data_IF_928252894733
#
_entry.id   IF_928252894733
#
_cell.length_a   1.000
_cell.length_b   1.000
_cell.length_c   1.000
_cell.angle_alpha   90.00
_cell.angle_beta   90.00
_cell.angle_gamma   90.00
#
_symmetry.space_group_name_H-M   'P 1'
#
loop_
_entity.id
_entity.type
_entity.pdbx_description
1 polymer ?
#
# COMPACT_ATOMS: atom_id res chain seq x y z
N UNK A 1 23.26 -1.82 13.36
CA UNK A 1 22.35 -2.89 13.20
C UNK A 1 21.82 -2.58 12.19
N UNK A 2 21.86 -2.60 10.52
CA UNK A 2 20.83 -2.48 10.02
C UNK A 2 19.20 -3.81 10.30
N UNK A 3 17.87 -2.97 9.64
CA UNK A 3 17.44 -3.81 10.09
C UNK A 3 16.54 -4.08 8.81
N UNK A 4 16.34 -5.34 8.23
CA UNK A 4 15.20 -5.63 6.77
C UNK A 4 13.83 -5.97 7.15
N UNK A 5 13.26 -5.89 6.18
CA UNK A 5 11.66 -6.67 6.12
C UNK A 5 12.33 -8.29 5.82
N UNK A 6 11.13 -9.14 6.35
CA UNK A 6 11.59 -10.70 5.83
C UNK A 6 9.87 -10.95 5.64
N UNK A 7 9.86 -11.78 4.19
CA UNK A 7 8.52 -12.57 4.65
C UNK A 7 8.59 -13.59 4.87
N UNK A 8 7.64 -14.46 5.70
CA UNK A 8 7.53 -15.16 6.25
C UNK A 8 5.97 -16.38 6.08
N UNK A 9 5.53 -17.40 5.44
CA UNK A 9 4.40 -17.76 5.18
C UNK A 9 4.06 -18.70 6.64
N UNK A 10 3.28 -18.41 6.91
CA UNK A 10 2.73 -18.40 8.32
C UNK A 10 1.90 -20.34 8.41
N UNK A 11 1.64 -21.01 7.08
CA UNK A 11 1.83 -22.08 7.16
C UNK A 11 3.57 -23.04 7.32
N UNK A 12 4.83 -21.67 7.26
CA UNK A 12 5.76 -22.61 8.01
C UNK A 12 6.45 -23.63 6.07
N UNK A 13 5.77 -23.27 5.35
CA UNK A 13 6.23 -24.09 4.01
C UNK A 13 7.24 -24.06 2.88
N UNK A 14 7.11 -22.81 3.24
CA UNK A 14 8.15 -21.60 2.46
C UNK A 14 9.08 -21.13 3.16
N UNK A 15 10.51 -21.02 2.97
CA UNK A 15 11.68 -20.42 3.27
C UNK A 15 11.18 -18.91 3.84
N UNK A 16 11.95 -18.37 4.94
CA UNK A 16 12.00 -16.80 5.22
C UNK A 16 12.86 -16.39 3.77
N UNK A 17 11.86 -15.16 3.55
CA UNK A 17 12.50 -14.60 2.20
C UNK A 17 13.10 -12.80 2.81
N UNK A 18 14.21 -12.25 3.02
CA UNK A 18 14.12 -10.89 3.04
C UNK A 18 14.00 -10.06 1.94
N UNK A 19 13.17 -10.05 1.92
CA UNK A 19 12.78 -8.46 1.03
C UNK A 19 13.24 -7.00 0.76
N UNK A 20 13.96 -6.78 1.78
CA UNK A 20 14.44 -5.76 1.61
C UNK A 20 16.08 -5.41 0.91
N UNK A 21 16.61 -6.44 1.26
CA UNK A 21 18.10 -6.52 1.74
C UNK A 21 19.08 -5.83 1.39
N UNK A 22 18.98 -4.78 2.16
CA UNK A 22 19.43 -3.12 2.28
C UNK A 22 20.58 -3.11 3.18
N UNK A 23 21.52 -2.44 2.80
CA UNK A 23 22.36 -1.60 4.48
C UNK A 23 22.05 -0.55 4.85
N UNK A 24 20.67 -0.29 5.07
CA UNK A 24 19.46 0.29 5.51
C UNK A 24 18.86 -0.36 6.62
N UNK A 25 17.89 0.66 7.31
CA UNK A 25 17.05 0.83 8.47
C UNK A 25 15.38 0.38 8.10
N UNK A 26 15.28 -0.47 7.60
CA UNK A 26 13.91 -0.70 7.12
C UNK A 26 13.16 -1.38 7.58
N UNK A 27 11.67 -0.46 8.46
CA UNK A 27 10.80 -0.57 9.29
C UNK A 27 9.50 -0.38 8.64
N UNK A 28 9.06 -0.57 10.14
CA UNK A 28 7.03 -0.82 9.95
C UNK A 28 6.41 -0.90 8.47
N UNK A 29 6.67 -2.17 8.07
CA UNK A 29 6.04 -2.79 6.74
C UNK A 29 4.63 -3.20 6.69
N UNK A 30 3.51 -2.45 5.61
CA UNK A 30 2.19 -2.89 6.18
C UNK A 30 1.92 -3.13 4.42
N UNK A 31 1.17 -4.29 4.45
CA UNK A 31 0.48 -4.30 2.78
C UNK A 31 -0.18 -3.05 2.31
N UNK A 32 0.02 -3.50 1.75
CA UNK A 32 -1.04 -2.34 0.45
C UNK A 32 -1.46 -2.85 -0.86
N UNK A 33 -2.12 -1.88 -1.48
CA UNK A 33 -2.92 -2.37 -3.20
C UNK A 33 -3.55 -4.15 -2.83
N UNK A 34 -4.20 -4.21 -2.03
CA UNK A 34 -4.56 -5.31 -1.90
C UNK A 34 -3.83 -6.27 -1.88
N UNK A 35 -2.58 -6.81 -1.01
CA UNK A 35 -1.29 -7.06 -1.06
C UNK A 35 -0.71 -7.61 -2.28
N UNK A 36 -0.98 -6.82 -3.14
CA UNK A 36 -0.17 -6.36 -4.38
C UNK A 36 1.63 -5.17 -3.67
N UNK A 37 1.34 -4.93 -3.08
CA UNK A 37 2.62 -4.36 -2.78
C UNK A 37 2.67 -4.05 -1.39
N UNK A 38 3.85 -3.69 -0.75
CA UNK A 38 4.12 -3.76 0.56
C UNK A 38 5.09 -2.12 0.83
N UNK A 39 3.96 -0.66 1.68
CA UNK A 39 4.76 0.22 2.27
C UNK A 39 5.49 0.30 3.13
N UNK A 40 6.80 0.72 3.52
CA UNK A 40 7.34 1.12 4.35
C UNK A 40 8.20 1.89 4.54
N UNK A 41 9.29 2.16 5.87
CA UNK A 41 9.80 3.08 6.25
C UNK A 41 11.36 3.40 6.01
N UNK A 42 12.14 3.65 5.57
CA UNK A 42 13.58 3.81 5.41
C UNK A 42 13.93 4.66 5.38
N UNK A 43 15.79 4.49 6.20
CA UNK A 43 16.46 5.75 6.71
C UNK A 43 17.71 5.66 5.12
N UNK A 44 17.17 5.23 3.83
CA UNK A 44 17.96 5.16 2.65
C UNK A 44 18.25 6.50 1.76
N UNK A 45 17.60 7.57 1.64
CA UNK A 45 18.02 8.26 1.33
C UNK A 45 18.01 9.73 2.16
N UNK A 46 17.18 9.62 3.49
CA UNK A 46 17.48 10.62 4.74
C UNK A 46 19.12 10.67 5.02
N UNK A 47 19.03 11.84 5.70
CA UNK A 47 20.52 12.00 6.55
C UNK A 47 20.34 11.46 7.64
N UNK A 48 21.70 10.84 7.84
CA UNK A 48 22.03 10.01 8.50
C UNK A 48 23.04 10.68 10.00
N UNK A 49 22.54 10.65 10.78
CA UNK A 49 23.71 11.64 12.19
C UNK A 49 24.78 11.11 12.49
N UNK A 50 25.77 10.94 12.40
CA UNK A 50 27.30 10.19 12.99
C UNK A 50 26.34 9.71 14.57
N UNK A 51 27.54 8.75 15.15
CA UNK A 51 26.97 8.26 16.31
C UNK A 51 25.55 7.79 16.73
N UNK A 52 24.49 7.35 15.73
CA UNK A 52 23.27 6.75 16.54
C UNK A 52 22.48 8.02 16.82
N UNK A 53 22.67 9.18 16.77
CA UNK A 53 21.88 10.12 17.06
C UNK A 53 20.22 10.14 16.29
N UNK A 54 20.11 9.18 15.33
CA UNK A 54 19.08 9.19 14.82
C UNK A 54 19.30 9.33 13.07
N UNK A 55 17.97 9.29 12.33
CA UNK A 55 18.01 9.40 10.69
C UNK A 55 16.94 10.03 10.20
N UNK A 56 17.14 10.75 9.55
CA UNK A 56 15.74 10.93 8.85
C UNK A 56 15.11 9.92 8.01
N UNK A 57 14.07 9.88 7.22
CA UNK A 57 13.51 8.76 6.81
C UNK A 57 12.89 9.42 5.38
N UNK A 58 12.22 8.34 4.95
CA UNK A 58 11.04 8.03 3.92
C UNK A 58 10.24 7.03 3.44
N UNK A 59 8.98 7.02 3.30
CA UNK A 59 8.39 6.00 2.74
C UNK A 59 8.28 5.23 1.40
N UNK A 60 8.45 4.32 1.72
CA UNK A 60 8.47 3.35 0.18
C UNK A 60 7.97 2.22 -0.63
N UNK A 61 7.27 1.89 -1.88
CA UNK A 61 6.20 0.79 -2.10
C UNK A 61 7.16 0.25 -2.80
N UNK A 62 7.66 -1.03 -2.72
CA UNK A 62 7.60 -2.06 -3.27
C UNK A 62 6.21 -3.07 -3.89
N UNK A 63 6.34 -3.27 -5.61
CA UNK A 63 5.54 -3.62 -6.12
C UNK A 63 5.86 -5.53 -5.77
N UNK A 64 5.19 -6.25 -5.63
CA UNK A 64 4.92 -7.34 -5.72
C UNK A 64 4.29 -8.19 -7.22
N UNK A 65 3.50 -7.34 -8.13
CA UNK A 65 2.79 -7.63 -9.04
C UNK A 65 2.91 -6.23 -9.85
N UNK A 66 3.43 -6.74 -11.53
CA UNK A 66 3.52 -6.36 -12.19
C UNK A 66 2.79 -4.98 -12.85
N UNK A 67 1.10 -5.29 -13.14
CA UNK A 67 0.12 -4.52 -13.38
C UNK A 67 -0.08 -3.67 -12.78
N UNK A 68 -0.30 -3.67 -11.17
CA UNK A 68 -0.19 -2.65 -9.81
C UNK A 68 0.73 -1.49 -10.16
N UNK A 69 2.27 -2.18 -10.81
CA UNK A 69 3.45 -1.53 -10.90
C UNK A 69 2.99 -0.10 -11.99
N UNK A 70 3.33 -0.90 -13.26
CA UNK A 70 2.73 -0.38 -14.64
C UNK A 70 1.32 0.71 -14.44
N UNK A 71 0.41 0.04 -13.90
CA UNK A 71 -0.47 1.19 -13.18
C UNK A 71 -0.68 2.42 -12.20
N UNK A 72 0.72 1.84 -11.01
CA UNK A 72 1.06 2.72 -10.20
C UNK A 72 1.55 4.00 -11.30
N UNK A 73 2.19 4.21 -12.30
CA UNK A 73 3.32 4.83 -13.05
C UNK A 73 2.26 5.96 -14.36
N UNK A 74 0.89 5.40 -14.47
CA UNK A 74 0.21 5.86 -15.35
C UNK A 74 -0.04 7.26 -15.03
N UNK A 75 -0.56 8.27 -15.20
CA UNK A 75 -1.09 9.64 -15.06
C UNK A 75 -2.36 9.77 -14.95
N UNK A 76 -3.16 10.69 -14.55
CA UNK A 76 -4.36 10.74 -14.70
C UNK A 76 -4.85 10.25 -15.87
N UNK A 77 -4.90 11.09 -16.81
CA UNK A 77 -5.47 10.28 -17.88
C UNK A 77 -5.35 8.98 -18.72
N UNK A 78 -4.56 8.22 -18.63
CA UNK A 78 -3.75 7.14 -18.77
C UNK A 78 -4.44 5.82 -17.71
N UNK A 79 -4.82 6.24 -17.15
CA UNK A 79 -5.76 5.83 -15.65
C UNK A 79 -7.13 5.44 -16.06
N UNK A 80 -7.72 6.68 -16.79
CA UNK A 80 -8.85 6.84 -17.09
C UNK A 80 -9.40 5.69 -18.38
N UNK A 81 -8.32 6.06 -19.08
CA UNK A 81 -8.07 5.38 -20.06
C UNK A 81 -8.57 4.14 -20.45
N UNK A 82 -7.44 3.55 -19.40
CA UNK A 82 -7.61 2.08 -18.99
C UNK A 82 -8.65 1.01 -17.96
N UNK A 83 -9.03 1.96 -17.03
CA UNK A 83 -10.76 2.09 -16.59
C UNK A 83 -11.17 2.36 -17.37
N UNK A 84 -11.33 2.70 -18.57
CA UNK A 84 -12.86 2.39 -19.52
C UNK A 84 -12.77 1.01 -20.22
N UNK A 85 -11.42 0.98 -20.84
CA UNK A 85 -10.87 -0.01 -21.61
C UNK A 85 -11.28 -1.55 -20.81
N UNK A 86 -11.05 -1.71 -19.59
CA UNK A 86 -11.56 -2.89 -19.20
C UNK A 86 -12.43 -3.13 -18.32
N UNK A 87 -13.56 -1.82 -18.51
CA UNK A 87 -15.33 -1.66 -18.19
C UNK A 87 -16.23 -2.15 -19.64
N UNK A 88 -15.36 -2.10 -20.81
CA UNK A 88 -15.72 -2.37 -22.51
C UNK A 88 -15.33 -3.86 -22.34
N UNK A 89 -14.04 -4.48 -21.86
CA UNK A 89 -13.99 -6.20 -21.96
C UNK A 89 -14.98 -7.00 -21.50
N UNK A 90 -15.24 -6.38 -20.15
CA UNK A 90 -16.22 -6.98 -19.11
C UNK A 90 -17.87 -7.19 -20.00
N UNK A 91 -17.81 -6.11 -20.35
CA UNK A 91 -18.96 -5.86 -21.54
C UNK A 91 -19.66 -7.27 -22.73
N UNK A 92 -18.42 -7.54 -23.36
CA UNK A 92 -18.00 -8.46 -24.08
C UNK A 92 -18.04 -9.98 -23.88
N UNK A 93 -17.57 -10.27 -22.72
CA UNK A 93 -17.90 -12.12 -22.50
C UNK A 93 -19.06 -12.71 -22.37
N UNK A 94 -19.49 -13.81 -23.56
CA UNK A 94 -20.23 -14.25 -24.08
C UNK A 94 -21.02 -14.56 -22.71
N UNK A 95 -22.70 -14.08 -22.24
CA UNK A 95 -23.22 -15.15 -21.49
C UNK A 95 -23.83 -16.35 -21.74
N UNK A 96 -23.27 -17.92 -21.10
CA UNK A 96 -23.35 -18.66 -21.44
C UNK A 96 -25.00 -19.15 -20.76
N UNK A 97 -25.71 -18.77 -21.91
CA UNK A 97 -27.57 -19.36 -21.87
C UNK A 97 -27.77 -20.35 -21.08
N UNK A 98 -28.14 -20.53 -19.31
CA UNK A 98 -28.50 -21.25 -19.32
C UNK A 98 -30.35 -21.42 -18.98
N UNK A 99 -30.80 -21.94 -19.98
CA UNK A 99 -32.37 -22.37 -20.25
C UNK A 99 -32.65 -22.37 -18.80
N UNK A 100 -34.16 -22.25 -18.35
CA UNK A 100 -34.91 -22.03 -17.47
C UNK A 100 -35.57 -23.92 -17.42
N UNK A 101 -35.38 -24.37 -16.19
CA UNK A 101 -36.34 -25.15 -15.47
C UNK A 101 -37.37 -24.75 -14.20
N UNK A 102 -38.07 -24.44 -13.77
CA UNK A 102 -38.93 -24.33 -12.77
C UNK A 102 -38.62 -24.93 -11.32
N UNK A 103 -39.21 -24.02 -10.13
CA UNK A 103 -40.03 -24.60 -8.86
C UNK A 103 -39.58 -25.99 -8.23
N UNK A 104 -39.37 -25.70 -6.88
CA UNK A 104 -40.01 -25.57 -5.76
C UNK A 104 -39.02 -25.40 -4.47
N UNK A 105 -40.44 -24.72 -3.41
CA UNK A 105 -39.81 -24.47 -2.45
C UNK A 105 -38.58 -25.28 -1.32
N UNK A 106 -37.87 -24.79 -0.39
CA UNK A 106 -37.36 -24.98 0.92
C UNK A 106 -36.62 -23.81 1.29
N UNK A 107 -37.27 -23.66 2.34
CA UNK A 107 -36.17 -22.90 3.41
C UNK A 107 -35.06 -22.95 4.19
N UNK A 108 -33.79 -22.66 3.52
CA UNK A 108 -32.61 -22.60 4.53
C UNK A 108 -31.68 -21.46 4.66
N UNK A 109 -31.06 -21.70 5.40
CA UNK A 109 -29.92 -20.66 5.66
C UNK A 109 -28.89 -19.94 4.80
N UNK A 110 -29.12 -18.59 4.31
CA UNK A 110 -28.20 -17.70 4.00
C UNK A 110 -26.81 -18.34 4.91
N UNK A 111 -25.86 -18.81 4.67
CA UNK A 111 -24.41 -18.84 5.27
C UNK A 111 -23.99 -18.14 3.71
N UNK A 112 -23.70 -16.16 4.64
CA UNK A 112 -22.42 -15.91 4.14
C UNK A 112 -21.56 -16.50 3.29
N UNK A 113 -21.47 -17.03 2.21
CA UNK A 113 -20.31 -17.63 1.48
C UNK A 113 -19.47 -15.94 0.88
N UNK A 114 -18.17 -15.53 1.68
CA UNK A 114 -17.30 -15.08 1.56
C UNK A 114 -16.59 -15.27 -0.11
N UNK A 115 -16.55 -14.37 -0.62
CA UNK A 115 -16.24 -14.59 -2.39
C UNK A 115 -15.30 -15.07 -2.22
N UNK A 116 -14.62 -16.19 -2.44
CA UNK A 116 -12.87 -16.71 -2.94
C UNK A 116 -12.64 -15.98 -3.22
N UNK A 117 -11.73 -15.39 -2.65
CA UNK A 117 -9.87 -14.43 -2.75
C UNK A 117 -9.07 -14.98 -4.06
N UNK A 118 -9.31 -15.12 -4.87
CA UNK A 118 -8.43 -15.73 -5.71
C UNK A 118 -6.61 -15.73 -4.64
N UNK A 119 -6.14 -16.69 -4.44
CA UNK A 119 -4.61 -16.55 -3.76
C UNK A 119 -3.65 -15.33 -5.05
N UNK A 120 -2.68 -14.98 -4.00
CA UNK A 120 -2.05 -14.26 -4.39
C UNK A 120 -1.00 -14.52 -4.90
N UNK A 121 -0.23 -13.88 -6.11
CA UNK A 121 1.31 -14.05 -6.42
C UNK A 121 1.47 -13.34 -6.27
N UNK A 122 3.05 -13.49 -5.53
CA UNK A 122 3.76 -12.77 -5.38
C UNK A 122 4.93 -12.76 -5.95
N UNK A 123 5.46 -12.30 -7.03
CA UNK A 123 6.31 -11.83 -7.95
C UNK A 123 8.00 -11.52 -7.05
N UNK A 124 8.90 -12.34 -6.37
CA UNK A 124 9.26 -11.98 -5.78
C UNK A 124 11.31 -11.45 -6.50
N UNK A 125 11.06 -12.45 -7.33
CA UNK A 125 12.38 -12.59 -8.33
C UNK A 125 12.71 -10.74 -8.60
N UNK A 126 11.69 -9.65 -9.45
CA UNK A 126 12.20 -8.83 -9.95
C UNK A 126 11.35 -7.96 -9.34
N UNK A 127 11.32 -7.92 -7.65
CA UNK A 127 11.02 -7.32 -6.71
C UNK A 127 11.59 -5.41 -6.35
N UNK A 128 12.95 -5.68 -6.17
CA UNK A 128 14.33 -4.84 -6.47
C UNK A 128 13.76 -3.48 -7.62
N UNK A 129 13.38 -4.18 -9.02
CA UNK A 129 13.45 -3.00 -9.87
C UNK A 129 11.58 -2.20 -9.51
N UNK A 130 11.12 -3.00 -8.39
CA UNK A 130 9.59 -2.25 -8.41
C UNK A 130 9.68 -1.46 -7.30
N UNK A 131 10.60 -0.77 -6.96
CA UNK A 131 10.67 0.24 -5.67
C UNK A 131 10.31 1.61 -6.08
N UNK A 132 9.70 2.11 -5.01
CA UNK A 132 8.79 3.63 -5.77
C UNK A 132 8.94 4.05 -4.74
N UNK A 133 9.90 5.33 -4.16
CA UNK A 133 10.05 6.52 -3.10
C UNK A 133 8.86 7.57 -3.31
N UNK A 134 7.82 7.24 -2.16
CA UNK A 134 6.58 7.88 -1.83
C UNK A 134 6.46 9.26 -1.61
N UNK A 135 7.40 9.77 -0.64
CA UNK A 135 7.86 10.60 0.18
C UNK A 135 8.43 11.76 -0.85
N UNK A 136 8.12 13.13 -0.99
CA UNK A 136 8.94 13.95 -1.70
C UNK A 136 10.26 14.87 -0.99
N UNK A 137 10.44 14.92 0.28
CA UNK A 137 11.24 15.25 1.11
C UNK A 137 10.79 14.04 2.55
N UNK A 138 12.84 13.56 2.60
CA UNK A 138 12.94 12.71 3.98
C UNK A 138 12.56 13.77 5.36
N UNK A 139 12.08 13.45 6.48
CA UNK A 139 12.46 14.11 7.41
C UNK A 139 12.27 12.49 8.94
N UNK A 140 11.87 13.21 10.08
CA UNK A 140 11.67 12.16 11.30
C UNK A 140 10.48 11.61 11.05
N UNK A 141 9.67 10.45 10.25
CA UNK A 141 8.46 10.22 9.95
C UNK A 141 8.20 9.65 11.13
N UNK A 142 6.85 9.68 11.46
CA UNK A 142 5.97 8.95 12.05
C UNK A 142 5.34 8.24 11.51
N UNK A 143 4.23 7.59 11.49
CA UNK A 143 3.32 6.74 10.83
C UNK A 143 2.80 7.14 9.49
N UNK A 144 2.71 6.32 8.62
CA UNK A 144 2.05 5.95 6.89
C UNK A 144 0.77 5.00 6.59
N UNK A 145 -0.06 5.77 5.91
CA UNK A 145 -1.48 5.20 5.59
C UNK A 145 -0.86 5.40 4.00
N UNK A 146 -1.13 4.49 3.12
CA UNK A 146 -1.89 4.64 1.50
C UNK A 146 -2.89 4.16 1.54
N UNK A 147 -3.69 5.03 0.55
CA UNK A 147 -4.96 4.75 0.41
C UNK A 147 -5.11 3.49 -0.27
N UNK A 148 -6.06 2.65 -0.14
CA UNK A 148 -6.41 1.42 -1.06
C UNK A 148 -6.05 1.52 -2.68
N UNK A 149 -6.29 2.68 -3.29
CA UNK A 149 -6.24 3.15 -4.59
C UNK A 149 -4.57 3.41 -5.39
N UNK A 150 -3.76 3.90 -4.13
CA UNK A 150 -2.49 3.77 -4.49
C UNK A 150 -2.45 5.41 -4.87
N UNK A 151 -3.82 6.02 -5.01
CA UNK A 151 -3.43 7.64 -5.27
C UNK A 151 -2.67 9.06 -4.27
N UNK A 152 -3.36 8.18 -2.46
CA UNK A 152 -2.68 9.37 -1.95
C UNK A 152 -1.98 8.55 -0.48
N UNK A 153 -0.84 9.37 -0.65
CA UNK A 153 -0.08 9.05 1.22
C UNK A 153 -0.56 9.83 1.87
N UNK A 154 -0.85 9.22 3.23
CA UNK A 154 -1.01 10.08 4.42
C UNK A 154 -0.08 9.78 5.34
N UNK A 155 0.74 10.54 5.88
CA UNK A 155 1.85 10.75 6.77
C UNK A 155 2.09 11.57 7.94
N UNK A 156 2.52 11.02 8.83
CA UNK A 156 3.49 12.02 10.03
C UNK A 156 4.48 12.55 9.74
N UNK A 157 4.84 13.58 10.04
CA UNK A 157 6.66 13.83 9.89
C UNK A 157 6.58 15.47 10.56
N UNK A 158 7.87 15.51 11.07
CA UNK A 158 8.41 16.24 11.59
C UNK A 158 9.33 17.58 11.02
N UNK A 159 9.04 18.61 10.43
CA UNK A 159 9.74 19.39 9.83
C UNK A 159 10.40 20.82 10.54
N UNK A 160 9.76 21.32 11.21
CA UNK A 160 9.51 22.59 12.24
C UNK A 160 9.27 22.34 13.76
N UNK A 161 9.79 21.22 14.41
CA UNK A 161 9.12 21.26 15.68
C UNK A 161 7.95 20.59 16.18
N UNK A 162 6.96 20.33 15.40
CA UNK A 162 6.08 19.34 15.40
C UNK A 162 5.85 18.39 14.81
N UNK A 163 4.94 17.35 15.23
CA UNK A 163 4.53 16.18 14.10
C UNK A 163 3.66 15.97 14.03
N UNK A 164 3.64 16.66 12.45
CA UNK A 164 2.32 16.93 12.00
C UNK A 164 1.86 15.81 10.62
N UNK A 165 0.38 15.86 10.00
CA UNK A 165 0.25 15.39 9.38
C UNK A 165 -0.24 15.84 7.90
N UNK A 166 0.48 15.17 6.89
CA UNK A 166 0.59 15.45 5.61
C UNK A 166 0.36 14.63 4.95
N UNK A 167 -0.57 14.88 3.67
CA UNK A 167 -1.21 14.29 2.54
C UNK A 167 0.12 14.82 1.03
N UNK A 168 -0.05 13.45 0.63
CA UNK A 168 0.98 13.50 -0.30
C UNK A 168 0.57 13.26 -1.62
N UNK A 169 0.00 13.73 -3.00
CA UNK A 169 -0.74 13.17 -4.28
C UNK A 169 0.24 13.06 -5.11
N UNK A 170 -0.09 11.53 -4.97
CA UNK A 170 0.99 10.55 -5.84
C UNK A 170 0.91 10.77 -7.39
N UNK A 171 -0.32 10.99 -7.94
CA UNK A 171 -0.30 11.51 -8.84
C UNK A 171 -0.09 12.91 -9.73
N UNK A 172 -0.71 13.79 -8.62
CA UNK A 172 -0.02 15.20 -8.84
C UNK A 172 1.02 15.77 -8.77
N UNK A 173 1.72 14.97 -7.98
CA UNK A 173 3.19 15.14 -7.08
C UNK A 173 3.02 15.96 -6.14
N UNK A 174 1.90 16.50 -5.63
CA UNK A 174 1.74 17.58 -4.54
C UNK A 174 1.23 17.32 -2.94
N UNK A 175 2.35 17.92 -2.60
CA UNK A 175 2.18 17.97 -0.83
C UNK A 175 1.79 18.97 -0.27
N UNK A 176 1.06 18.80 1.06
CA UNK A 176 0.12 19.58 1.69
C UNK A 176 0.10 19.24 2.71
N UNK A 177 0.32 20.03 3.65
CA UNK A 177 -0.02 20.27 5.52
C UNK A 177 -1.75 19.73 5.81
N UNK A 178 -2.32 18.75 6.32
CA UNK A 178 -3.91 18.50 6.41
C UNK A 178 -4.02 19.49 7.92
N UNK A 179 -2.89 18.97 9.14
CA UNK A 179 -3.54 19.46 10.43
C UNK A 179 -1.85 19.82 10.47
N UNK A 180 -1.67 20.43 11.40
CA UNK A 180 -0.84 20.30 12.91
C UNK A 180 -1.40 19.58 14.36
N UNK A 181 -0.06 19.22 14.88
CA UNK A 181 -0.53 17.93 15.92
C UNK A 181 0.48 17.80 16.75
N UNK A 182 0.82 17.86 17.95
CA UNK A 182 1.73 17.65 18.98
C UNK A 182 1.76 16.64 19.38
N UNK A 183 2.01 15.29 18.37
CA UNK A 183 1.82 14.25 19.13
C UNK A 183 1.98 13.31 17.83
N UNK A 184 2.42 12.03 17.64
CA UNK A 184 2.07 10.80 17.21
C UNK A 184 1.75 9.90 17.78
N UNK A 185 1.33 8.48 16.53
CA UNK A 185 0.17 7.88 16.49
C UNK A 185 0.30 6.66 15.61
N UNK A 186 -0.03 5.39 15.71
CA UNK A 186 -0.91 4.75 14.52
C UNK A 186 -1.98 5.42 13.79
N UNK A 187 -1.79 5.08 12.64
CA UNK A 187 -2.67 5.75 11.66
C UNK A 187 -3.60 4.43 10.79
N UNK A 188 -4.81 4.79 10.82
CA UNK A 188 -5.61 3.55 10.44
C UNK A 188 -6.50 4.15 9.00
N UNK A 189 -6.66 3.96 7.95
CA UNK A 189 -7.48 3.83 6.83
C UNK A 189 -8.69 3.28 7.10
N UNK A 190 -10.44 4.19 7.15
CA UNK A 190 -11.53 3.21 6.64
C UNK A 190 -11.56 2.47 5.44
N UNK A 191 -11.87 1.42 5.19
CA UNK A 191 -12.00 0.49 4.12
C UNK A 191 -12.43 1.15 2.47
N UNK A 192 -12.85 2.79 2.57
CA UNK A 192 -13.63 3.23 1.43
C UNK A 192 -12.33 4.19 1.30
N UNK A 193 -11.26 4.44 2.31
CA UNK A 193 -9.91 5.25 1.75
C UNK A 193 -10.36 6.63 2.05
N UNK A 194 -11.26 7.35 2.84
CA UNK A 194 -11.60 8.36 2.99
C UNK A 194 -11.34 9.42 4.51
N UNK A 195 -11.24 8.31 5.60
CA UNK A 195 -11.55 8.57 7.07
C UNK A 195 -10.12 8.11 7.30
N UNK A 196 -9.31 8.80 8.11
CA UNK A 196 -8.43 8.61 8.85
C UNK A 196 -8.30 8.19 10.17
N UNK A 197 -8.11 7.45 10.88
CA UNK A 197 -8.16 7.39 12.29
C UNK A 197 -6.96 6.97 13.04
N UNK A 198 -6.62 7.69 13.89
CA UNK A 198 -5.26 8.04 14.59
C UNK A 198 -5.53 7.40 16.31
N UNK A 199 -4.51 6.65 16.65
CA UNK A 199 -4.49 6.44 18.05
C UNK A 199 -3.00 6.75 18.49
N UNK A 200 -3.19 7.73 19.33
CA UNK A 200 -2.03 8.67 20.00
C UNK A 200 -2.10 8.09 21.76
N UNK A 201 -0.92 7.59 22.25
CA UNK A 201 -0.50 7.55 23.15
C UNK A 201 -0.37 8.49 24.25
#
# INVERSE_FOLDING_TARGET
NNKDIALIDVTGKQPIVNLTESGYTDVNPRWALDGKAMIWSSDRAGYRSHGSWGAERDYYLMFFDLDAYERFHMNKEELALADTTKAADKKDAPTKDKKAKSKKNAKDKKTDEAPATKPLVLDLDNRFDRIVRLTAHSARMGDAVLTPKGDKLFYQATFEGGNDLWEQDLRERKTRLLTKQSGGGEMFLNKAGDNIYMVSN
#
